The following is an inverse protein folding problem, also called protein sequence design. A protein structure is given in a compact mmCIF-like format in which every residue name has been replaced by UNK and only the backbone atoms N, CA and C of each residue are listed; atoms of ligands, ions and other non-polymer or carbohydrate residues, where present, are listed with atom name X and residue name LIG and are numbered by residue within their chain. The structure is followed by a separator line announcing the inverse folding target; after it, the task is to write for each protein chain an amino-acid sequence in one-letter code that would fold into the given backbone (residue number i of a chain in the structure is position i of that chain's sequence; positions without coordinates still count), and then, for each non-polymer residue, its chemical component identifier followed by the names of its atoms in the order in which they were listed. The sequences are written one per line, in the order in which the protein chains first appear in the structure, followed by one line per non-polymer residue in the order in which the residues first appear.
data_IF_196374187913
#
_entry.id   IF_196374187913
#
_cell.length_a   1.000
_cell.length_b   1.000
_cell.length_c   1.000
_cell.angle_alpha   90.00
_cell.angle_beta   90.00
_cell.angle_gamma   90.00
#
_symmetry.space_group_name_H-M   'P 1'
#
loop_
_entity.id
_entity.type
_entity.pdbx_description
1 polymer ?
#
# COMPACT_ATOMS: atom_id res chain seq x y z
N UNK A 1 24.03 10.67 -9.81
CA UNK A 1 24.09 11.37 -8.72
C UNK A 1 23.77 10.66 -7.44
N UNK A 2 24.57 9.97 -6.65
CA UNK A 2 23.94 9.36 -5.51
C UNK A 2 24.75 9.07 -4.34
N UNK A 3 25.71 10.05 -4.12
CA UNK A 3 27.13 9.63 -3.26
C UNK A 3 26.45 10.59 -2.17
N UNK A 4 26.37 10.42 -0.87
CA UNK A 4 25.73 11.05 0.45
C UNK A 4 27.75 11.13 0.76
N UNK A 5 28.40 13.11 1.25
CA UNK A 5 29.25 12.87 2.12
C UNK A 5 28.67 12.50 3.65
N UNK A 6 29.78 11.44 4.37
CA UNK A 6 29.87 11.24 5.61
C UNK A 6 30.41 12.03 6.39
N UNK A 7 31.59 12.56 5.80
CA UNK A 7 32.57 13.22 6.84
C UNK A 7 33.30 13.83 5.34
N UNK A 8 33.15 15.83 6.12
CA UNK A 8 34.09 16.52 5.20
C UNK A 8 35.67 16.62 6.32
N UNK A 9 36.45 16.87 5.35
CA UNK A 9 37.53 17.54 5.65
C UNK A 9 37.98 18.99 5.22
N UNK A 10 39.01 19.38 6.19
CA UNK A 10 39.05 20.57 5.99
C UNK A 10 40.44 20.89 5.68
N UNK A 11 40.71 21.55 4.41
CA UNK A 11 42.39 21.46 3.67
C UNK A 11 42.00 23.57 3.45
N UNK A 12 42.84 23.75 4.41
CA UNK A 12 42.33 25.30 4.65
C UNK A 12 41.22 25.67 4.89
N UNK A 13 40.79 26.69 3.87
CA UNK A 13 38.94 27.25 3.80
C UNK A 13 38.03 26.66 3.27
N UNK A 14 39.36 25.39 2.34
CA UNK A 14 37.70 24.77 1.73
C UNK A 14 37.16 23.33 2.37
N UNK A 15 36.31 23.21 2.16
CA UNK A 15 35.73 21.26 2.67
C UNK A 15 35.62 20.50 1.56
N UNK A 16 36.28 19.44 1.66
CA UNK A 16 36.41 18.05 0.90
C UNK A 16 36.01 16.95 1.55
N UNK A 17 35.60 15.89 0.83
CA UNK A 17 34.95 14.87 1.06
C UNK A 17 35.60 13.85 1.20
N UNK A 18 36.03 13.48 2.91
CA UNK A 18 36.49 12.98 3.35
C UNK A 18 36.43 11.42 3.51
N UNK A 19 34.73 11.16 3.94
CA UNK A 19 34.02 9.86 3.20
C UNK A 19 32.86 9.98 3.18
N UNK A 20 33.27 9.21 1.64
CA UNK A 20 31.63 9.39 1.21
C UNK A 20 31.32 8.08 1.07
N UNK A 21 30.14 7.74 0.57
CA UNK A 21 29.15 6.60 0.05
C UNK A 21 27.96 6.56 -0.36
N UNK A 22 27.87 5.52 -1.25
CA UNK A 22 26.89 5.04 -2.14
C UNK A 22 26.07 4.18 -2.18
N UNK A 23 25.44 3.54 -2.46
CA UNK A 23 24.60 2.54 -2.91
C UNK A 23 25.15 2.44 -4.25
N UNK A 24 25.57 0.78 -4.52
CA UNK A 24 25.61 0.69 -6.04
C UNK A 24 24.92 -0.44 -6.16
N UNK A 25 23.91 -0.78 -7.31
CA UNK A 25 23.65 -1.73 -7.40
C UNK A 25 22.85 -2.53 -5.77
N UNK A 26 23.25 -3.27 -5.52
CA UNK A 26 22.83 -4.77 -4.65
C UNK A 26 23.69 -4.22 -2.92
N UNK A 27 24.93 -3.36 -3.17
CA UNK A 27 26.05 -3.25 -2.49
C UNK A 27 25.87 -1.67 -2.25
N UNK A 28 27.35 -1.75 -1.36
CA UNK A 28 27.69 0.11 -0.69
C UNK A 28 28.86 0.11 -1.43
N UNK A 29 29.56 1.15 -1.53
CA UNK A 29 30.62 1.51 -1.90
C UNK A 29 31.25 2.44 -0.95
N UNK A 30 32.09 2.68 -0.04
CA UNK A 30 32.75 3.63 0.48
C UNK A 30 33.91 3.80 0.53
N UNK A 31 34.19 5.48 0.09
CA UNK A 31 35.51 5.95 -0.48
C UNK A 31 35.80 7.35 0.91
N UNK A 32 37.28 6.72 1.42
CA UNK A 32 37.94 7.54 2.34
C UNK A 32 39.00 8.17 1.62
N UNK A 33 38.86 9.78 1.21
CA UNK A 33 39.48 10.46 0.76
C UNK A 33 41.02 10.69 1.27
N UNK A 34 41.44 9.97 2.11
CA UNK A 34 42.73 10.20 2.91
C UNK A 34 44.35 8.75 2.19
N UNK A 35 44.96 9.55 2.69
CA UNK A 35 46.07 8.52 2.03
C UNK A 35 46.42 7.73 3.68
N UNK A 36 45.93 7.95 4.75
CA UNK A 36 46.31 6.87 5.99
C UNK A 36 45.72 7.70 7.44
N UNK A 37 45.08 6.67 8.12
CA UNK A 37 44.63 7.23 9.15
C UNK A 37 46.12 7.27 9.97
N UNK A 38 47.27 6.91 9.85
CA UNK A 38 47.73 6.52 10.81
C UNK A 38 48.68 7.76 12.11
N UNK A 39 48.13 9.22 11.27
CA UNK A 39 48.84 10.20 12.20
C UNK A 39 47.30 10.34 13.19
N UNK A 40 46.19 10.33 13.03
CA UNK A 40 45.21 10.31 13.71
C UNK A 40 45.24 9.05 14.74
N UNK A 41 45.58 7.65 14.38
CA UNK A 41 45.62 7.02 15.79
C UNK A 41 46.85 7.46 16.69
N UNK A 42 47.72 8.08 15.79
CA UNK A 42 49.09 8.52 17.09
C UNK A 42 48.99 9.82 17.53
N UNK A 43 47.52 10.38 17.27
CA UNK A 43 47.34 12.00 17.66
C UNK A 43 46.57 11.80 19.28
N UNK A 44 45.76 10.04 19.45
CA UNK A 44 45.08 9.94 20.17
C UNK A 44 45.81 9.15 21.94
N UNK A 45 45.78 8.90 22.95
CA UNK A 45 46.20 8.75 23.77
C UNK A 45 46.31 6.82 23.75
N UNK A 46 46.96 6.09 23.92
CA UNK A 46 47.06 4.46 23.95
C UNK A 46 45.95 3.69 24.69
N UNK A 47 45.09 4.49 25.35
CA UNK A 47 44.21 3.70 25.79
C UNK A 47 42.63 4.45 24.97
N UNK A 48 42.05 5.34 23.94
CA UNK A 48 41.53 5.72 23.21
C UNK A 48 40.87 4.70 22.14
N UNK A 49 39.90 4.21 21.91
CA UNK A 49 39.58 3.24 21.35
C UNK A 49 38.81 4.08 19.82
N UNK A 50 38.71 5.01 19.57
CA UNK A 50 37.86 5.85 18.49
C UNK A 50 38.27 5.52 17.04
N UNK A 51 39.73 5.11 16.82
CA UNK A 51 40.49 4.72 15.53
C UNK A 51 39.55 2.93 15.32
N UNK A 52 39.93 2.81 16.42
CA UNK A 52 39.73 1.09 16.23
C UNK A 52 37.97 0.64 16.21
N UNK A 53 37.37 2.21 16.93
CA UNK A 53 35.89 1.56 16.91
C UNK A 53 35.48 2.13 15.71
N UNK A 54 35.99 3.40 14.85
CA UNK A 54 35.72 3.94 13.37
C UNK A 54 35.99 2.55 12.43
N UNK A 55 37.11 2.06 12.42
CA UNK A 55 37.60 0.89 11.44
C UNK A 55 36.61 -0.31 11.36
N UNK A 56 36.05 -0.81 13.02
CA UNK A 56 35.39 -1.86 12.91
C UNK A 56 33.67 -1.53 12.63
N UNK A 57 33.34 -0.18 13.08
CA UNK A 57 31.79 -0.23 12.26
C UNK A 57 32.31 0.02 10.80
N UNK A 58 33.12 0.83 10.37
CA UNK A 58 33.21 1.20 9.04
C UNK A 58 32.89 -0.66 7.94
N UNK A 59 33.72 -1.57 8.62
CA UNK A 59 33.83 -3.00 8.28
C UNK A 59 33.22 -3.77 8.55
N UNK A 60 31.68 -3.42 9.87
CA UNK A 60 30.37 -3.85 10.05
C UNK A 60 29.63 -3.41 8.62
N UNK A 61 29.44 -2.19 8.85
CA UNK A 61 28.67 -1.76 7.44
C UNK A 61 28.55 -1.85 6.29
N UNK A 62 29.97 -2.06 6.28
CA UNK A 62 30.73 -3.21 4.74
C UNK A 62 30.08 -4.58 4.68
N UNK A 63 31.07 -5.54 5.74
CA UNK A 63 30.10 -6.74 5.67
C UNK A 63 28.49 -6.70 5.92
N UNK A 64 27.61 -5.98 6.31
CA UNK A 64 26.52 -6.24 6.82
C UNK A 64 25.72 -5.52 5.36
N UNK A 65 26.34 -4.90 3.98
CA UNK A 65 26.09 -4.47 3.13
C UNK A 65 26.20 -5.56 1.78
N UNK A 66 26.60 -6.71 2.43
CA UNK A 66 26.66 -7.87 1.73
C UNK A 66 25.42 -8.33 0.93
N UNK A 67 24.74 -8.78 0.08
CA UNK A 67 23.35 -9.39 -0.12
C UNK A 67 23.76 -10.83 0.37
N UNK A 68 22.65 -11.22 1.22
CA UNK A 68 22.21 -12.73 1.58
C UNK A 68 22.53 -13.42 0.35
N UNK A 69 22.70 -14.99 0.32
CA UNK A 69 22.03 -15.57 -0.78
C UNK A 69 20.99 -16.44 -0.86
N UNK A 70 20.19 -15.83 -0.20
CA UNK A 70 19.07 -16.38 0.41
C UNK A 70 18.11 -14.64 1.48
N UNK A 71 17.29 -14.00 0.90
CA UNK A 71 16.87 -13.05 1.40
C UNK A 71 15.09 -13.60 1.51
N UNK A 72 14.53 -13.48 2.45
CA UNK A 72 13.08 -12.98 2.77
C UNK A 72 12.74 -11.72 3.04
N UNK A 73 11.75 -11.17 2.13
CA UNK A 73 10.94 -9.82 2.74
C UNK A 73 9.86 -9.47 2.40
N UNK A 74 9.12 -8.82 3.21
CA UNK A 74 7.71 -8.85 2.91
C UNK A 74 7.72 -6.97 1.91
N UNK A 75 6.87 -6.94 1.64
CA UNK A 75 6.52 -5.38 1.24
C UNK A 75 6.12 -4.72 2.67
N UNK A 76 5.45 -4.85 3.04
CA UNK A 76 5.45 -4.31 4.47
C UNK A 76 5.65 -5.11 5.44
N UNK A 77 6.46 -4.32 6.60
CA UNK A 77 6.18 -4.80 8.04
C UNK A 77 5.40 -4.73 8.50
N UNK A 78 3.99 -4.26 8.71
CA UNK A 78 2.66 -3.55 9.17
C UNK A 78 1.58 -4.38 8.00
N UNK A 79 0.35 -4.61 8.11
CA UNK A 79 -0.41 -4.73 7.58
C UNK A 79 -1.87 -4.54 7.95
N UNK A 80 -2.43 -3.25 8.02
CA UNK A 80 -3.52 -2.60 8.39
C UNK A 80 -4.73 -3.11 7.67
N UNK A 81 -5.86 -3.75 8.29
CA UNK A 81 -7.09 -4.48 7.75
C UNK A 81 -6.82 -4.82 6.31
N UNK A 82 -5.75 -5.02 5.30
CA UNK A 82 -5.46 -6.26 4.50
C UNK A 82 -4.72 -7.64 4.89
N UNK A 83 -5.21 -8.62 4.71
CA UNK A 83 -4.91 -9.45 4.60
C UNK A 83 -4.25 -10.39 3.92
N UNK A 84 -3.86 -9.68 2.97
CA UNK A 84 -2.95 -10.40 2.32
C UNK A 84 -1.41 -9.98 2.28
N UNK A 85 -1.03 -10.52 2.71
CA UNK A 85 0.56 -10.49 2.91
C UNK A 85 1.55 -10.54 1.51
N UNK A 86 2.17 -9.65 0.71
CA UNK A 86 2.80 -9.91 -0.62
C UNK A 86 4.23 -10.48 0.37
N UNK A 87 4.75 -11.63 -0.28
CA UNK A 87 6.45 -11.68 0.46
C UNK A 87 7.05 -11.84 -1.35
N UNK A 88 8.19 -11.44 -1.41
CA UNK A 88 9.99 -11.23 -1.69
C UNK A 88 10.66 -12.07 -1.31
N UNK A 89 10.85 -13.18 -1.92
CA UNK A 89 12.54 -13.80 -2.03
C UNK A 89 13.39 -13.69 -3.16
N UNK A 90 14.73 -13.43 -2.79
CA UNK A 90 15.65 -13.17 -3.43
C UNK A 90 16.70 -14.26 -3.41
N UNK A 91 16.88 -15.37 -4.38
CA UNK A 91 17.94 -16.40 -4.59
C UNK A 91 18.92 -16.07 -5.15
N UNK A 92 20.22 -16.83 -4.76
CA UNK A 92 21.80 -16.68 -5.12
C UNK A 92 21.98 -17.53 -5.12
N UNK A 93 22.82 -18.24 -6.14
CA UNK A 93 23.79 -19.46 -6.40
C UNK A 93 24.98 -19.10 -5.23
N UNK A 94 25.81 -19.76 -4.80
CA UNK A 94 27.18 -19.70 -4.53
C UNK A 94 28.31 -18.48 -5.22
N UNK A 95 28.00 -18.01 -6.52
CA UNK A 95 29.00 -16.99 -6.81
C UNK A 95 28.18 -15.99 -7.15
N UNK A 96 27.01 -16.31 -6.30
CA UNK A 96 26.06 -14.78 -6.06
C UNK A 96 25.43 -14.34 -7.51
N UNK A 97 25.16 -15.09 -8.34
CA UNK A 97 24.42 -15.28 -9.62
C UNK A 97 22.81 -15.37 -9.02
N UNK A 98 22.10 -14.81 -10.06
CA UNK A 98 20.46 -15.53 -9.64
C UNK A 98 20.20 -17.11 -10.17
N UNK A 99 20.03 -17.91 -8.80
CA UNK A 99 18.92 -18.98 -8.76
C UNK A 99 17.85 -19.03 -9.27
N UNK A 100 17.76 -19.23 -10.71
CA UNK A 100 16.19 -19.40 -11.41
C UNK A 100 15.38 -20.98 -11.65
N UNK A 101 15.92 -21.56 -10.78
CA UNK A 101 15.42 -23.03 -10.90
C UNK A 101 15.57 -23.53 -9.14
N UNK A 102 14.92 -22.94 -8.05
CA UNK A 102 15.04 -23.43 -6.96
C UNK A 102 13.02 -23.56 -6.75
N UNK A 103 13.07 -24.96 -6.15
CA UNK A 103 11.81 -24.81 -5.18
C UNK A 103 11.64 -24.08 -3.85
N UNK A 104 10.79 -23.34 -3.79
CA UNK A 104 11.14 -22.42 -2.41
C UNK A 104 9.93 -22.49 -1.75
N UNK A 105 9.51 -22.55 -0.59
CA UNK A 105 8.35 -22.81 0.01
C UNK A 105 8.50 -21.92 1.85
N UNK A 106 7.59 -21.51 2.18
CA UNK A 106 7.54 -20.84 3.04
C UNK A 106 6.55 -21.18 4.29
N UNK A 107 7.24 -21.44 5.26
CA UNK A 107 6.72 -22.25 6.48
C UNK A 107 5.89 -20.60 7.40
N UNK A 108 4.49 -20.43 7.23
CA UNK A 108 3.76 -19.32 7.76
C UNK A 108 3.33 -19.63 9.64
N UNK A 109 4.01 -19.20 10.58
CA UNK A 109 3.47 -19.44 11.50
C UNK A 109 2.84 -18.13 12.49
N UNK A 110 1.53 -18.30 12.42
CA UNK A 110 0.83 -17.22 13.23
C UNK A 110 1.60 -17.17 14.58
N UNK A 111 0.87 -16.13 15.48
CA UNK A 111 1.29 -15.68 16.70
C UNK A 111 -0.20 -16.75 17.29
N UNK A 112 -1.68 -17.04 16.73
CA UNK A 112 -2.22 -17.46 16.95
C UNK A 112 -2.93 -18.41 15.93
N UNK A 113 -2.93 -19.55 16.01
CA UNK A 113 -3.60 -20.90 15.25
C UNK A 113 -2.25 -21.43 14.59
N UNK A 114 -2.71 -22.62 13.71
CA UNK A 114 -1.93 -23.30 13.00
C UNK A 114 -0.82 -22.79 11.88
N UNK A 115 0.41 -23.27 11.95
CA UNK A 115 1.23 -22.90 10.65
C UNK A 115 0.59 -23.45 9.75
N UNK A 116 1.41 -23.37 9.11
CA UNK A 116 0.73 -23.65 7.10
C UNK A 116 2.26 -23.38 6.07
N UNK A 117 2.31 -24.14 5.33
CA UNK A 117 3.36 -23.86 3.97
C UNK A 117 2.63 -23.26 2.77
N UNK A 118 3.06 -22.24 2.34
CA UNK A 118 3.00 -21.47 1.11
C UNK A 118 4.32 -21.85 0.04
N UNK A 119 3.79 -21.95 -0.82
CA UNK A 119 4.91 -21.89 -2.13
C UNK A 119 5.50 -20.42 -2.37
N UNK A 120 6.41 -20.30 -2.74
CA UNK A 120 6.33 -18.88 -3.55
C UNK A 120 6.82 -19.15 -5.17
N UNK A 121 6.49 -18.98 -5.88
CA UNK A 121 6.43 -18.46 -7.86
C UNK A 121 7.41 -17.68 -8.27
N UNK A 122 8.26 -18.21 -9.09
CA UNK A 122 9.62 -17.26 -9.78
C UNK A 122 9.00 -16.11 -10.44
N UNK A 123 9.06 -14.84 -9.91
CA UNK A 123 8.81 -13.64 -10.63
C UNK A 123 9.09 -13.86 -12.66
N UNK A 124 9.47 -14.85 -13.19
CA UNK A 124 8.95 -14.77 -14.82
C UNK A 124 10.66 -14.21 -15.05
N UNK A 125 11.00 -13.12 -14.43
CA UNK A 125 12.19 -12.36 -15.15
C UNK A 125 13.41 -12.98 -15.13
N UNK A 126 13.37 -14.10 -14.73
CA UNK A 126 15.04 -14.17 -15.07
C UNK A 126 15.77 -14.14 -13.91
N UNK A 127 16.12 -12.85 -12.70
CA UNK A 127 16.10 -11.83 -11.83
C UNK A 127 16.52 -13.06 -10.20
N UNK A 128 16.19 -14.52 -10.12
CA UNK A 128 16.26 -15.36 -9.12
C UNK A 128 15.28 -14.76 -7.99
N UNK A 129 14.24 -14.29 -8.60
CA UNK A 129 13.09 -13.33 -7.67
C UNK A 129 11.99 -14.79 -7.64
N UNK A 130 11.57 -14.69 -6.71
CA UNK A 130 10.35 -15.70 -6.29
C UNK A 130 9.06 -14.61 -5.51
N UNK A 131 7.91 -14.77 -5.69
CA UNK A 131 7.11 -13.75 -5.36
C UNK A 131 5.60 -14.70 -4.75
N UNK A 132 5.30 -14.55 -3.55
CA UNK A 132 3.57 -15.29 -3.38
C UNK A 132 3.09 -14.40 -2.28
N UNK A 133 1.50 -14.44 -2.21
CA UNK A 133 1.09 -14.29 -1.07
C UNK A 133 0.58 -14.83 -0.25
N UNK A 134 0.66 -14.32 1.46
CA UNK A 134 0.31 -15.25 2.04
C UNK A 134 -0.96 -14.71 3.14
N UNK A 135 -1.88 -15.28 3.01
CA UNK A 135 -3.28 -15.14 3.57
C UNK A 135 -3.31 -15.00 5.28
N UNK A 136 -3.35 -13.73 6.12
CA UNK A 136 -3.46 -13.73 7.27
C UNK A 136 -4.33 -12.93 8.03
N UNK A 137 -5.50 -14.18 7.94
CA UNK A 137 -7.00 -13.90 8.29
C UNK A 137 -7.13 -13.56 9.86
N UNK A 138 -5.92 -13.83 10.73
CA UNK A 138 -6.12 -13.49 11.96
C UNK A 138 -5.16 -12.02 12.56
N UNK A 139 -5.38 -11.21 13.44
CA UNK A 139 -4.79 -10.17 13.63
C UNK A 139 -3.47 -10.91 14.50
N UNK A 140 -2.00 -10.28 14.94
CA UNK A 140 -0.94 -10.75 15.43
C UNK A 140 0.22 -10.38 15.01
N UNK A 141 1.37 -11.29 15.00
CA UNK A 141 2.74 -11.33 14.61
C UNK A 141 2.75 -12.78 13.95
N UNK A 142 3.50 -12.60 12.98
CA UNK A 142 3.39 -13.72 12.10
C UNK A 142 5.18 -13.81 11.74
N UNK A 143 5.22 -15.02 12.18
CA UNK A 143 6.68 -15.55 11.91
C UNK A 143 6.67 -16.26 10.21
N UNK A 144 7.80 -16.11 9.48
CA UNK A 144 7.78 -16.51 8.27
C UNK A 144 9.24 -17.20 7.58
N UNK A 145 9.65 -18.85 7.95
CA UNK A 145 11.13 -19.21 7.46
C UNK A 145 10.56 -19.91 5.98
N UNK A 146 11.47 -19.00 5.58
CA UNK A 146 11.71 -19.65 4.17
C UNK A 146 12.86 -20.63 4.21
N UNK A 147 12.58 -21.58 3.15
CA UNK A 147 13.40 -22.99 2.87
C UNK A 147 13.71 -22.81 1.38
N UNK A 148 15.05 -22.75 0.66
CA UNK A 148 15.03 -23.08 -0.55
C UNK A 148 15.95 -24.07 -1.02
N UNK A 149 15.11 -24.90 -2.40
CA UNK A 149 16.02 -25.78 -2.50
C UNK A 149 16.16 -26.05 -3.92
N UNK A 150 17.55 -26.66 -4.03
CA UNK A 150 17.52 -26.93 -5.83
C UNK A 150 17.56 -27.82 -6.11
N UNK A 151 16.99 -28.89 -6.49
CA UNK A 151 16.64 -30.44 -6.67
C UNK A 151 17.16 -30.67 -4.87
N UNK A 152 17.61 -31.75 -4.91
CA UNK A 152 18.11 -32.17 -3.18
C UNK A 152 18.70 -31.88 -2.42
N UNK A 153 19.48 -30.86 -3.02
CA UNK A 153 20.36 -29.44 -2.75
C UNK A 153 19.58 -28.15 -1.86
N UNK A 154 19.82 -28.36 -0.28
CA UNK A 154 19.59 -26.99 0.42
C UNK A 154 20.29 -26.01 0.04
N UNK A 155 19.53 -24.58 -0.54
CA UNK A 155 20.56 -23.98 -0.75
C UNK A 155 20.44 -22.47 0.08
N UNK A 156 19.31 -22.52 1.11
CA UNK A 156 19.79 -21.72 2.38
C UNK A 156 17.91 -21.29 2.62
N UNK A 157 18.21 -20.88 4.01
CA UNK A 157 17.27 -20.62 4.79
C UNK A 157 17.19 -18.73 4.84
N UNK A 158 15.71 -18.56 5.17
CA UNK A 158 15.61 -16.80 5.56
C UNK A 158 14.31 -16.75 6.78
N UNK A 159 14.60 -15.95 7.24
CA UNK A 159 12.91 -15.41 8.24
C UNK A 159 12.55 -14.17 8.07
N UNK A 160 11.92 -13.94 8.66
CA UNK A 160 10.84 -12.71 7.94
C UNK A 160 9.61 -12.74 9.16
N UNK A 161 9.48 -11.12 9.74
CA UNK A 161 8.02 -10.96 10.40
C UNK A 161 7.51 -10.20 10.17
N UNK A 162 6.07 -10.05 10.24
CA UNK A 162 5.60 -9.31 9.62
C UNK A 162 3.99 -8.96 10.75
N UNK A 163 3.35 -8.37 10.90
CA UNK A 163 2.24 -8.06 11.36
C UNK A 163 1.22 -7.57 11.04
N UNK A 164 0.07 -8.15 11.84
CA UNK A 164 -1.56 -8.07 10.78
C UNK A 164 -2.35 -7.61 11.99
N UNK A 165 -2.69 -6.39 11.61
CA UNK A 165 -3.34 -4.90 13.09
C UNK A 165 -5.27 -5.52 11.96
N UNK A 166 -6.30 -5.53 12.99
CA UNK A 166 -7.18 -4.69 12.91
C UNK A 166 -7.47 -3.40 12.95
N UNK A 167 -8.90 -2.23 12.18
CA UNK A 167 -9.43 -1.75 12.62
C UNK A 167 -8.88 0.09 13.15
N UNK A 168 -7.25 -0.20 12.00
CA UNK A 168 -6.15 0.83 12.41
C UNK A 168 -6.59 2.20 10.87
N UNK A 169 -6.89 1.68 10.17
CA UNK A 169 -7.64 2.47 8.89
C UNK A 169 -8.53 3.62 9.25
N UNK A 170 -9.07 3.36 10.23
CA UNK A 170 -10.44 4.55 10.77
C UNK A 170 -9.57 5.54 11.94
N UNK A 171 -8.52 4.92 12.21
CA UNK A 171 -7.67 5.79 12.80
C UNK A 171 -6.30 6.59 12.13
N UNK A 172 -6.18 6.38 11.36
CA UNK A 172 -5.31 6.99 10.21
C UNK A 172 -5.81 8.02 9.25
N UNK A 173 -5.38 9.00 9.43
CA UNK A 173 -6.01 10.53 8.76
C UNK A 173 -7.71 10.61 9.46
N UNK A 174 -7.06 10.93 11.08
CA UNK A 174 -8.40 11.62 12.07
C UNK A 174 -7.87 13.13 11.30
N UNK A 175 -7.81 13.56 10.45
CA UNK A 175 -7.76 14.70 10.00
C UNK A 175 -8.10 15.19 9.14
N UNK A 176 -9.19 16.47 9.12
CA UNK A 176 -10.42 16.37 7.70
C UNK A 176 -9.51 16.61 6.67
N UNK A 177 -9.38 15.98 5.14
CA UNK A 177 -9.15 16.13 4.10
C UNK A 177 -9.75 17.12 3.58
N UNK A 178 -9.14 18.73 3.78
CA UNK A 178 -10.27 19.92 3.55
C UNK A 178 -9.94 20.11 1.95
N UNK A 179 -9.01 19.66 1.60
CA UNK A 179 -8.50 19.86 -0.05
C UNK A 179 -9.59 19.04 -0.80
N UNK A 180 -9.89 17.66 -0.34
CA UNK A 180 -10.86 16.98 -1.40
C UNK A 180 -11.80 17.42 -1.01
N UNK A 181 -12.63 17.79 -0.08
CA UNK A 181 -13.46 18.07 0.29
C UNK A 181 -14.02 19.32 0.02
N UNK A 182 -13.24 20.51 -0.20
CA UNK A 182 -13.86 21.64 -0.94
C UNK A 182 -13.56 21.62 -2.83
N UNK A 183 -13.05 20.39 -3.27
CA UNK A 183 -12.95 19.87 -4.27
C UNK A 183 -14.66 19.10 -4.57
N UNK A 184 -14.62 18.82 -4.22
CA UNK A 184 -16.19 17.57 -4.15
C UNK A 184 -17.36 18.86 -4.08
N UNK A 185 -17.53 19.74 -2.94
CA UNK A 185 -17.99 20.97 -3.31
C UNK A 185 -18.66 21.58 -4.28
N UNK A 186 -16.76 22.13 -5.11
CA UNK A 186 -16.89 22.68 -6.09
C UNK A 186 -17.60 21.99 -7.31
N UNK A 187 -17.12 20.90 -7.41
CA UNK A 187 -17.83 19.71 -8.40
C UNK A 187 -18.83 19.53 -8.47
N UNK A 188 -19.23 19.75 -7.10
CA UNK A 188 -21.18 19.38 -7.09
C UNK A 188 -21.78 20.35 -7.21
N UNK A 189 -21.16 21.90 -7.20
CA UNK A 189 -21.81 23.20 -6.83
C UNK A 189 -22.39 23.71 -5.53
N UNK A 190 -22.18 22.73 -4.76
CA UNK A 190 -22.09 22.80 -3.11
C UNK A 190 -20.62 23.87 -2.63
N UNK A 191 -20.97 24.28 -1.26
CA UNK A 191 -20.00 25.05 -0.77
C UNK A 191 -19.92 23.96 0.32
N UNK A 192 -18.06 24.83 0.65
CA UNK A 192 -17.71 23.93 1.64
C UNK A 192 -17.68 24.79 3.12
N UNK A 193 -17.98 24.24 4.33
CA UNK A 193 -18.63 24.99 5.17
C UNK A 193 -17.43 24.69 6.64
N UNK A 194 -16.58 25.34 6.99
CA UNK A 194 -15.89 25.60 8.54
C UNK A 194 -16.18 25.68 9.33
N UNK A 195 -15.70 25.07 10.84
CA UNK A 195 -16.66 24.86 11.89
C UNK A 195 -16.85 26.76 12.30
N UNK A 196 -16.25 27.33 12.11
CA UNK A 196 -16.20 28.89 12.62
C UNK A 196 -17.32 29.33 11.92
N UNK A 197 -17.89 29.09 10.03
CA UNK A 197 -18.56 29.57 9.75
C UNK A 197 -20.40 28.86 9.76
N UNK A 198 -20.49 27.57 10.52
CA UNK A 198 -21.87 27.23 10.72
C UNK A 198 -22.73 28.05 10.77
N UNK A 199 -22.76 29.48 11.70
CA UNK A 199 -23.53 30.45 11.56
C UNK A 199 -24.53 30.79 10.19
N UNK A 200 -23.82 30.43 9.00
CA UNK A 200 -23.98 30.97 7.89
C UNK A 200 -24.76 30.02 7.04
N UNK A 201 -24.78 28.17 7.92
CA UNK A 201 -25.14 27.23 7.24
C UNK A 201 -26.94 27.10 6.59
N UNK A 202 -27.17 27.67 7.53
CA UNK A 202 -28.88 27.85 8.18
C UNK A 202 -29.41 28.77 6.76
N UNK A 203 -28.93 29.70 6.61
CA UNK A 203 -29.29 31.00 5.16
C UNK A 203 -28.74 30.17 3.89
N UNK A 204 -27.82 29.39 3.70
CA UNK A 204 -27.31 28.72 2.34
C UNK A 204 -27.66 27.67 2.33
N UNK A 205 -28.79 27.10 3.11
CA UNK A 205 -30.08 25.52 2.68
C UNK A 205 -30.81 26.57 2.45
N UNK A 206 -31.26 26.94 0.85
CA UNK A 206 -32.50 27.51 0.27
C UNK A 206 -33.37 26.54 1.12
N UNK A 207 -34.54 27.00 1.41
CA UNK A 207 -35.38 26.23 1.45
C UNK A 207 -36.25 25.67 0.04
N UNK A 208 -35.58 25.01 -0.53
CA UNK A 208 -36.22 24.49 -1.61
C UNK A 208 -37.13 23.69 -1.07
N UNK A 209 -38.42 23.29 -1.42
CA UNK A 209 -39.17 22.11 -1.65
C UNK A 209 -38.71 21.34 -2.90
N UNK A 210 -37.32 20.83 -3.09
CA UNK A 210 -37.47 19.80 -3.52
C UNK A 210 -37.90 18.67 -2.93
N UNK A 211 -39.12 18.18 -3.54
CA UNK A 211 -39.53 18.43 -4.49
C UNK A 211 -39.06 17.09 -4.73
N UNK A 212 -39.66 16.19 -3.94
CA UNK A 212 -39.55 14.47 -4.15
C UNK A 212 -40.24 14.52 -5.46
N UNK A 213 -39.70 14.77 -6.87
CA UNK A 213 -39.85 13.94 -7.51
C UNK A 213 -40.64 12.37 -7.67
N UNK A 214 -41.88 12.71 -7.03
CA UNK A 214 -42.54 11.34 -6.80
C UNK A 214 -43.10 11.33 -8.28
N UNK A 215 -42.99 10.48 -9.07
CA UNK A 215 -43.06 10.20 -10.70
C UNK A 215 -44.30 9.46 -10.29
N UNK A 216 -45.75 10.05 -10.24
CA UNK A 216 -46.95 9.54 -9.56
C UNK A 216 -47.06 9.38 -11.63
N UNK A 217 -47.08 7.85 -11.59
CA UNK A 217 -48.01 7.14 -12.68
C UNK A 217 -49.54 7.50 -12.67
N UNK A 218 -49.68 8.05 -13.16
CA UNK A 218 -51.61 7.94 -13.08
C UNK A 218 -52.02 7.17 -14.46
N UNK A 219 -52.71 6.27 -13.62
CA UNK A 219 -53.23 5.14 -14.58
C UNK A 219 -54.66 6.15 -15.61
N UNK A 220 -54.06 6.47 -16.98
CA UNK A 220 -54.96 6.90 -17.21
C UNK A 220 -56.43 6.42 -17.80
N UNK A 221 -56.19 5.03 -17.24
CA UNK A 221 -57.48 3.95 -17.41
C UNK A 221 -58.88 4.60 -16.51
N UNK A 222 -57.88 5.27 -15.26
CA UNK A 222 -58.60 5.09 -13.70
C UNK A 222 -59.46 6.75 -14.03
N UNK A 223 -59.22 7.20 -14.96
CA UNK A 223 -59.54 8.86 -14.58
C UNK A 223 -61.27 8.87 -15.04
N UNK A 224 -62.22 9.87 -14.32
CA UNK A 224 -63.35 9.89 -14.16
C UNK A 224 -64.13 10.24 -15.87
N UNK A 225 -63.09 11.07 -16.07
CA UNK A 225 -63.62 11.21 -17.64
C UNK A 225 -63.41 10.12 -18.98
N UNK A 226 -62.33 9.52 -18.84
CA UNK A 226 -62.44 7.81 -19.68
C UNK A 226 -63.57 7.38 -19.58
N UNK A 227 -64.14 6.91 -18.08
CA UNK A 227 -65.76 6.08 -17.58
C UNK A 227 -66.73 7.13 -18.33
N UNK A 228 -66.66 8.62 -18.11
CA UNK A 228 -67.48 9.21 -18.60
C UNK A 228 -67.71 9.46 -20.14
N UNK A 229 -66.87 8.86 -21.07
CA UNK A 229 -66.68 8.94 -22.19
C UNK A 229 -66.80 7.31 -22.92
N UNK A 230 -66.77 6.52 -22.28
CA UNK A 230 -67.18 5.25 -22.94
C UNK A 230 -68.64 5.47 -22.21
N UNK A 231 -69.06 5.73 -21.22
CA UNK A 231 -70.72 5.63 -20.93
C UNK A 231 -71.43 6.61 -22.16
N UNK A 232 -71.27 7.79 -22.42
CA UNK A 232 -71.81 8.50 -23.26
C UNK A 232 -71.65 7.62 -24.26
N UNK A 233 -70.89 6.74 -25.42
CA UNK A 233 -70.62 6.00 -26.00
C UNK A 233 -71.54 4.57 -26.12
N UNK A 234 -71.82 4.21 -24.94
CA UNK A 234 -72.67 3.31 -25.00
C UNK A 234 -74.53 3.88 -24.51
N UNK A 235 -74.20 4.70 -24.12
CA UNK A 235 -75.50 5.79 -23.95
C UNK A 235 -75.90 5.96 -25.61
N UNK A 236 -75.34 6.60 -25.53
CA UNK A 236 -75.23 6.72 -27.48
C UNK A 236 -75.93 5.95 -28.79
N UNK A 237 -74.76 4.67 -28.49
CA UNK A 237 -75.24 3.22 -28.94
C UNK A 237 -76.56 2.64 -28.72
N UNK A 238 -77.02 2.83 -27.32
CA UNK A 238 -78.53 2.91 -26.67
C UNK A 238 -79.32 3.14 -27.77
N UNK A 239 -79.20 4.87 -27.40
CA UNK A 239 -80.17 5.66 -28.06
C UNK A 239 -80.66 5.70 -29.70
N UNK A 240 -79.07 5.00 -30.24
CA UNK A 240 -79.47 5.00 -31.87
C UNK A 240 -79.86 3.57 -32.25
N UNK A 241 -79.72 2.77 -31.10
CA UNK A 241 -81.24 1.34 -31.48
C UNK A 241 -82.25 1.16 -31.35
N UNK A 242 -82.62 2.35 -30.22
CA UNK A 242 -83.60 3.00 -29.98
C UNK A 242 -84.26 3.46 -31.02
N UNK A 243 -83.79 4.50 -31.52
CA UNK A 243 -84.16 5.09 -32.61
C UNK A 243 -84.39 4.31 -34.06
N UNK A 244 -83.51 3.53 -34.14
CA UNK A 244 -83.00 2.68 -35.71
C UNK A 244 -84.52 1.12 -35.35
N UNK A 245 -84.70 1.23 -34.28
CA UNK A 245 -86.04 -0.48 -34.03
C UNK A 245 -85.33 -1.06 -34.04
N UNK A 246 -84.26 -1.54 -34.10
CA UNK A 246 -83.60 -3.09 -33.74
C UNK A 246 -83.29 -3.45 -32.37
N UNK A 247 -85.22 -3.79 -31.16
CA UNK A 247 -84.89 -4.26 -30.24
C UNK A 247 -86.41 -5.07 -30.92
#
# INVERSE_FOLDING_TARGET
PGAIVLLDGVAGRERQPLLAWQRYGQGSVYMFGTASTQRWQMSLPPEDQRHETFWRQLLHALADATPQRVSLRAERGVYEDDSRIALEADLRQADYQPLTQAEVEVLVSPEQGAAYTQRLEPSGNGDGRYVGVVDAQQPGLYRIDLRARSGKTEQGTATTFVRREDGVIEHFAREQHRSVLERIAKMTGGRYWRLDELGGLTAAIPYTKAGIVERQMLDLWNIPIVFLILLALKLGEWALRLKWGRL
#
